data_IF_007673055897
#
_entry.id   IF_007673055897
#
_cell.length_a   1.000
_cell.length_b   1.000
_cell.length_c   1.000
_cell.angle_alpha   90.00
_cell.angle_beta   90.00
_cell.angle_gamma   90.00
#
_symmetry.space_group_name_H-M   'P 1'
#
loop_
_entity.id
_entity.type
_entity.pdbx_description
1 polymer ?
#
# COMPACT_ATOMS: atom_id res chain seq x y z
N UNK A 1 11.62 49.83 34.18
CA UNK A 1 10.84 50.31 32.77
C UNK A 1 10.43 49.02 31.67
N UNK A 2 9.29 49.08 32.43
CA UNK A 2 8.18 47.92 31.52
C UNK A 2 7.47 48.18 30.61
N UNK A 3 7.86 47.81 29.09
CA UNK A 3 6.61 48.66 28.16
C UNK A 3 6.10 47.16 28.00
N UNK A 4 4.64 47.46 28.51
CA UNK A 4 3.65 46.62 28.36
C UNK A 4 3.43 46.82 26.40
N UNK A 5 3.81 46.14 25.80
CA UNK A 5 3.81 45.79 24.26
C UNK A 5 1.68 45.70 24.30
N UNK A 6 1.19 46.50 23.77
CA UNK A 6 -0.21 47.01 23.54
C UNK A 6 -1.28 45.80 22.39
N UNK A 7 -1.31 44.72 22.88
CA UNK A 7 -1.81 43.33 21.99
C UNK A 7 -3.51 44.28 21.70
N UNK A 8 -3.13 44.60 20.60
CA UNK A 8 -4.01 45.17 19.22
C UNK A 8 -4.95 43.76 19.10
N UNK A 9 -6.20 43.50 19.03
CA UNK A 9 -6.57 41.83 18.36
C UNK A 9 -5.86 41.88 17.41
N UNK A 10 -6.04 39.88 16.52
CA UNK A 10 -5.90 39.65 15.82
C UNK A 10 -4.18 38.91 15.86
N UNK A 11 -4.54 38.29 16.64
CA UNK A 11 -3.35 36.96 16.37
C UNK A 11 -4.11 35.83 15.85
N UNK A 12 -4.46 36.53 14.49
CA UNK A 12 -4.47 35.44 13.33
C UNK A 12 -3.51 34.97 12.78
N UNK A 13 -2.75 34.11 13.62
CA UNK A 13 -1.41 33.46 12.86
C UNK A 13 -1.88 32.69 11.79
N UNK A 14 -1.52 33.77 10.44
CA UNK A 14 -1.80 33.53 9.01
C UNK A 14 -1.43 31.96 9.10
N UNK A 15 -2.41 30.95 9.23
CA UNK A 15 -1.65 29.60 8.65
C UNK A 15 -1.11 29.48 7.64
N UNK A 16 0.43 29.08 7.06
CA UNK A 16 0.49 29.20 5.58
C UNK A 16 -0.05 28.34 4.75
N UNK A 17 -0.57 27.79 5.00
CA UNK A 17 -1.17 26.39 4.33
C UNK A 17 -2.89 26.85 3.93
N UNK A 18 -2.97 27.81 4.81
CA UNK A 18 -4.70 28.06 5.02
C UNK A 18 -4.62 29.37 4.14
N UNK A 19 -3.67 30.23 3.86
CA UNK A 19 -3.59 31.08 2.99
C UNK A 19 -3.07 30.69 1.24
N UNK A 20 -2.65 29.87 1.21
CA UNK A 20 -2.55 28.94 -0.16
C UNK A 20 -3.51 28.75 -0.51
N UNK A 21 -4.43 27.58 0.02
CA UNK A 21 -5.77 27.14 -0.13
C UNK A 21 -6.59 28.28 -0.73
N UNK A 22 -6.84 29.17 -0.12
CA UNK A 22 -7.54 30.51 -0.20
C UNK A 22 -7.29 31.41 -1.37
N UNK A 23 -6.15 31.60 -1.45
CA UNK A 23 -5.65 31.98 -2.89
C UNK A 23 -5.59 31.30 -4.24
N UNK A 24 -5.46 29.92 -3.84
CA UNK A 24 -5.71 28.65 -5.11
C UNK A 24 -7.56 28.84 -5.24
N UNK A 25 -8.35 28.96 -4.71
CA UNK A 25 -9.52 28.92 -4.48
C UNK A 25 -10.04 30.34 -5.22
N UNK A 26 -9.04 31.09 -5.25
CA UNK A 26 -9.54 33.05 -5.55
C UNK A 26 -9.11 33.18 -7.08
N UNK A 27 -8.21 32.05 -7.49
CA UNK A 27 -7.34 32.21 -8.90
C UNK A 27 -5.97 33.13 -8.58
N UNK A 28 -5.41 32.69 -7.52
CA UNK A 28 -4.12 33.80 -7.18
C UNK A 28 -2.93 33.39 -7.09
N UNK A 29 -3.07 32.37 -7.39
CA UNK A 29 -1.72 31.67 -6.70
C UNK A 29 -1.03 31.09 -7.88
N UNK A 30 0.46 31.73 -8.01
CA UNK A 30 1.36 31.52 -9.12
C UNK A 30 1.41 30.23 -9.64
N UNK A 31 1.32 29.95 -10.70
CA UNK A 31 0.90 29.00 -11.85
C UNK A 31 2.04 27.88 -11.30
N UNK A 32 3.59 28.34 -10.76
CA UNK A 32 4.30 27.16 -10.11
C UNK A 32 4.63 26.64 -9.57
N UNK A 33 3.38 26.86 -8.29
CA UNK A 33 2.16 25.74 -7.18
C UNK A 33 1.55 24.99 -7.77
N UNK A 34 0.80 25.38 -8.96
CA UNK A 34 -0.03 24.30 -9.39
C UNK A 34 0.46 23.31 -10.09
N UNK A 35 1.56 23.25 -10.84
CA UNK A 35 2.49 21.91 -11.28
C UNK A 35 2.93 21.61 -10.29
N UNK A 36 3.39 21.68 -9.24
CA UNK A 36 3.20 21.05 -8.05
C UNK A 36 2.34 20.17 -7.14
N UNK A 37 0.97 20.75 -7.21
CA UNK A 37 0.21 19.76 -7.13
C UNK A 37 -0.18 18.68 -8.10
N UNK A 38 0.11 18.84 -9.53
CA UNK A 38 -0.14 17.88 -10.83
C UNK A 38 0.85 17.02 -10.85
N UNK A 39 1.93 17.55 -10.17
CA UNK A 39 3.07 16.44 -10.24
C UNK A 39 2.74 15.54 -9.24
N UNK A 40 2.26 15.66 -7.36
CA UNK A 40 2.20 15.31 -6.79
C UNK A 40 1.03 14.18 -6.92
N UNK A 41 -0.06 14.45 -8.14
CA UNK A 41 -1.28 13.78 -7.80
C UNK A 41 -1.00 13.01 -8.91
N UNK A 42 0.28 13.17 -10.07
CA UNK A 42 0.70 11.89 -11.07
C UNK A 42 1.77 11.17 -10.11
N UNK A 43 2.18 11.44 -9.39
CA UNK A 43 3.30 10.53 -8.66
C UNK A 43 2.40 9.69 -7.86
N UNK A 44 1.64 9.93 -7.25
CA UNK A 44 0.90 9.18 -6.59
C UNK A 44 0.10 8.30 -7.41
N UNK A 45 -0.79 8.56 -8.60
CA UNK A 45 -1.13 7.67 -9.48
C UNK A 45 -0.44 6.75 -9.98
N UNK A 46 0.75 6.78 -10.09
CA UNK A 46 1.96 6.11 -10.46
C UNK A 46 2.17 4.90 -9.75
N UNK A 47 1.94 5.40 -8.60
CA UNK A 47 2.40 4.69 -6.92
C UNK A 47 1.18 3.59 -6.59
N UNK A 48 0.19 3.96 -7.06
CA UNK A 48 -1.18 3.08 -6.71
C UNK A 48 -1.21 2.31 -8.09
N UNK A 49 -0.93 2.41 -9.20
CA UNK A 49 -0.90 1.74 -10.23
C UNK A 49 0.35 0.15 -10.10
N UNK A 50 1.60 0.90 -9.59
CA UNK A 50 2.61 -0.08 -9.34
C UNK A 50 1.83 -1.14 -7.85
N UNK A 51 1.32 -0.80 -6.73
CA UNK A 51 0.60 -1.60 -5.97
C UNK A 51 0.16 -2.32 -5.93
N UNK A 52 -1.12 -1.78 -7.47
CA UNK A 52 -2.05 -2.89 -7.60
C UNK A 52 -1.33 -3.94 -8.48
N UNK A 53 -0.87 -3.91 -9.52
CA UNK A 53 0.33 -4.85 -9.88
C UNK A 53 0.79 -5.69 -9.28
N UNK A 54 1.69 -5.39 -8.09
CA UNK A 54 1.98 -5.88 -6.95
C UNK A 54 1.55 -7.10 -6.15
N UNK A 55 0.26 -6.56 -6.20
CA UNK A 55 -0.85 -7.14 -5.26
C UNK A 55 -1.43 -8.22 -6.15
N UNK A 56 -1.74 -7.82 -7.53
CA UNK A 56 -1.95 -8.73 -8.53
C UNK A 56 -1.40 -9.72 -8.44
N UNK A 57 0.43 -9.54 -8.61
CA UNK A 57 1.13 -11.11 -8.66
C UNK A 57 1.14 -11.41 -7.57
N UNK A 58 1.16 -10.75 -6.38
CA UNK A 58 1.10 -11.56 -4.97
C UNK A 58 0.32 -12.45 -5.09
N UNK A 59 -1.26 -11.98 -5.18
CA UNK A 59 -2.66 -13.01 -5.28
C UNK A 59 -2.32 -14.32 -6.26
N UNK A 60 -1.60 -14.09 -7.46
CA UNK A 60 -1.65 -14.86 -8.45
C UNK A 60 -0.39 -16.08 -8.24
N UNK A 61 0.64 -15.50 -6.79
CA UNK A 61 1.65 -16.41 -6.46
C UNK A 61 0.78 -17.37 -5.57
N UNK A 62 0.54 -17.01 -4.18
CA UNK A 62 -0.81 -17.08 -3.42
C UNK A 62 -1.46 -18.40 -4.33
N UNK A 63 -2.37 -17.98 -5.00
CA UNK A 63 -2.86 -19.07 -5.81
C UNK A 63 -2.18 -20.43 -6.15
N UNK A 64 -1.38 -19.88 -7.40
CA UNK A 64 0.05 -21.32 -7.48
C UNK A 64 0.36 -21.94 -6.45
N UNK A 65 0.76 -20.96 -5.07
CA UNK A 65 1.22 -22.17 -4.04
C UNK A 65 0.21 -23.04 -3.56
N UNK A 66 -1.01 -22.48 -3.45
CA UNK A 66 -2.34 -23.58 -2.82
C UNK A 66 -2.33 -24.80 -3.60
N UNK A 67 -2.25 -24.28 -4.80
CA UNK A 67 -2.63 -25.48 -6.09
C UNK A 67 -0.90 -26.06 -6.23
N UNK A 68 0.01 -26.36 -6.01
CA UNK A 68 1.21 -26.50 -5.56
C UNK A 68 1.25 -27.62 -4.19
N UNK A 69 0.60 -27.33 -2.96
CA UNK A 69 0.54 -27.52 -2.07
C UNK A 69 -0.76 -28.70 -2.26
N UNK A 70 -1.62 -28.53 -2.90
CA UNK A 70 -3.34 -29.56 -3.39
C UNK A 70 -2.05 -30.96 -3.90
N UNK A 71 -1.67 -30.21 -5.20
CA UNK A 71 -0.96 -31.42 -5.91
C UNK A 71 0.10 -32.39 -4.67
N UNK A 72 0.68 -31.77 -3.95
CA UNK A 72 2.08 -32.62 -3.05
C UNK A 72 0.92 -33.61 -2.29
N UNK A 73 0.00 -32.62 -1.62
CA UNK A 73 -0.78 -33.61 -0.19
C UNK A 73 -1.98 -34.84 -1.69
N UNK A 74 -2.23 -34.55 -2.72
CA UNK A 74 -2.74 -35.25 -3.58
C UNK A 74 -1.97 -37.17 -3.71
N UNK A 75 -1.02 -36.42 -4.44
CA UNK A 75 0.00 -37.71 -4.98
C UNK A 75 0.70 -38.04 -3.44
N UNK A 76 0.54 -37.46 -2.14
CA UNK A 76 1.49 -38.60 -0.87
C UNK A 76 -0.26 -39.25 -0.58
N UNK A 77 -1.63 -38.82 -0.78
CA UNK A 77 -2.41 -39.98 -0.54
C UNK A 77 -2.70 -40.80 -1.37
N UNK A 78 -2.16 -40.71 -3.08
CA UNK A 78 -2.16 -41.81 -3.82
C UNK A 78 -1.12 -42.71 -3.54
N UNK A 79 -0.32 -42.55 -2.78
CA UNK A 79 1.40 -43.22 -2.75
C UNK A 79 0.70 -44.00 -1.10
N UNK A 80 0.29 -43.28 -0.29
CA UNK A 80 0.01 -44.20 0.95
C UNK A 80 -1.17 -45.01 0.45
N UNK A 81 -2.58 -44.88 -0.74
CA UNK A 81 -3.66 -45.73 -0.61
C UNK A 81 -2.96 -47.21 -1.95
N UNK A 82 -1.46 -46.85 -2.35
CA UNK A 82 -0.76 -48.00 -2.86
C UNK A 82 -0.01 -48.49 -2.53
N UNK A 83 0.61 -48.32 -1.08
CA UNK A 83 1.16 -48.72 -0.19
C UNK A 83 0.39 -49.18 1.04
N UNK A 84 -0.79 -49.39 1.12
CA UNK A 84 -1.47 -50.32 1.84
C UNK A 84 -1.78 -51.09 1.13
N UNK A 85 -2.14 -50.91 0.24
CA UNK A 85 -2.88 -51.99 -1.30
C UNK A 85 -1.62 -53.28 -1.69
N UNK A 86 -0.66 -52.60 -1.06
CA UNK A 86 0.91 -53.66 -1.86
C UNK A 86 0.79 -54.15 -0.26
N UNK A 87 0.87 -53.98 1.03
CA UNK A 87 1.13 -53.95 2.26
C UNK A 87 2.37 -53.76 2.53
N UNK A 88 2.61 -52.28 2.67
CA UNK A 88 3.88 -52.28 2.72
C UNK A 88 3.43 -50.66 4.20
N UNK A 89 4.41 -50.98 4.89
CA UNK A 89 4.25 -50.04 6.01
C UNK A 89 5.24 -48.95 5.88
N UNK A 90 4.63 -47.22 6.12
CA UNK A 90 6.11 -46.39 6.21
C UNK A 90 6.78 -46.41 6.84
N UNK A 91 7.98 -46.43 6.46
CA UNK A 91 9.44 -46.59 7.64
C UNK A 91 9.69 -45.33 7.92
N UNK A 92 9.23 -45.32 9.42
CA UNK A 92 9.09 -44.30 10.35
C UNK A 92 11.25 -43.86 10.27
N UNK A 93 10.98 -42.28 9.72
CA UNK A 93 12.86 -42.40 10.18
C UNK A 93 13.12 -42.03 11.44
N UNK A 94 14.63 -42.90 11.51
CA UNK A 94 15.49 -43.13 12.40
C UNK A 94 15.99 -41.56 13.01
#
# INVERSE_FOLDING_TARGET
MIETLKCRGDNAYKVPHQAKEKQARQGRLPESLLVKSELDAVDRTAMERVVAEELHEARCMDELAQELERIALSDNETMDELMAEIGLDPTQPS
#
